data_IF_205699726077
#
_entry.id   IF_205699726077
#
_cell.length_a   1.000
_cell.length_b   1.000
_cell.length_c   1.000
_cell.angle_alpha   90.00
_cell.angle_beta   90.00
_cell.angle_gamma   90.00
#
_symmetry.space_group_name_H-M   'P 1'
#
loop_
_entity.id
_entity.type
_entity.pdbx_description
1 polymer ?
#
# COMPACT_ATOMS: atom_id res chain seq x y z
N UNK A 1 -5.86 12.99 10.86
CA UNK A 1 -6.24 12.22 12.05
C UNK A 1 -7.57 11.46 11.70
N UNK A 2 -8.41 12.17 11.18
CA UNK A 2 -9.73 11.11 10.76
C UNK A 2 -9.82 10.23 9.97
N UNK A 3 -9.14 10.52 8.47
CA UNK A 3 -8.84 10.08 7.98
C UNK A 3 -8.28 8.16 7.77
N UNK A 4 -7.28 8.52 8.58
CA UNK A 4 -6.48 7.15 8.94
C UNK A 4 -6.93 6.61 9.72
N UNK A 5 -7.85 6.71 11.06
CA UNK A 5 -8.68 5.82 11.87
C UNK A 5 -9.83 5.71 10.85
N UNK A 6 -10.55 6.24 10.16
CA UNK A 6 -11.24 5.56 8.73
C UNK A 6 -11.08 4.70 8.15
N UNK A 7 -9.94 4.79 7.46
CA UNK A 7 -9.24 3.77 6.49
C UNK A 7 -8.73 2.34 7.16
N UNK A 8 -8.49 2.39 8.59
CA UNK A 8 -8.46 1.30 9.09
C UNK A 8 -9.51 0.51 9.97
N UNK A 9 -10.39 1.34 10.46
CA UNK A 9 -11.91 0.56 10.62
C UNK A 9 -12.89 0.35 9.37
N UNK A 10 -12.44 0.36 7.88
CA UNK A 10 -13.03 0.20 6.80
C UNK A 10 -12.41 -1.20 6.65
N UNK A 11 -10.97 -1.54 6.47
CA UNK A 11 -10.16 -2.59 5.97
C UNK A 11 -8.73 -3.38 6.91
N UNK A 12 -9.23 -2.89 7.99
CA UNK A 12 -8.38 -3.49 9.40
C UNK A 12 -8.17 -5.22 8.78
N UNK A 13 -9.30 -5.83 9.18
CA UNK A 13 -9.52 -7.01 9.19
C UNK A 13 -9.54 -8.02 7.86
N UNK A 14 -9.62 -6.73 6.89
CA UNK A 14 -9.29 -7.76 5.27
C UNK A 14 -8.33 -7.61 4.55
N UNK A 15 -6.63 -7.02 5.64
CA UNK A 15 -5.52 -7.03 5.38
C UNK A 15 -4.76 -8.08 5.91
N UNK A 16 -3.91 -8.65 5.18
CA UNK A 16 -2.39 -9.51 5.89
C UNK A 16 -1.56 -9.14 6.33
N UNK A 17 -0.79 -9.84 6.94
CA UNK A 17 0.39 -9.04 7.91
C UNK A 17 1.16 -8.04 6.85
N UNK A 18 1.62 -8.64 5.79
CA UNK A 18 2.14 -7.80 5.04
C UNK A 18 1.85 -6.56 4.44
N UNK A 19 0.48 -6.19 4.32
CA UNK A 19 -0.29 -5.39 3.77
C UNK A 19 -0.35 -4.35 5.01
N UNK A 20 -0.67 -5.11 6.23
CA UNK A 20 -0.67 -4.07 7.68
C UNK A 20 0.29 -3.43 7.40
N UNK A 21 1.50 -4.24 7.52
CA UNK A 21 2.83 -3.55 8.24
C UNK A 21 2.93 -2.07 6.70
N UNK A 22 2.80 -2.85 5.35
CA UNK A 22 3.32 -1.17 4.53
C UNK A 22 2.16 -0.32 5.15
N UNK A 23 1.58 -0.74 4.96
CA UNK A 23 -0.16 0.53 5.05
C UNK A 23 0.86 1.34 6.73
N UNK A 24 1.02 0.50 7.50
CA UNK A 24 1.57 1.51 9.09
C UNK A 24 2.67 2.31 8.72
N UNK A 25 3.75 1.59 7.79
CA UNK A 25 4.69 2.36 7.40
C UNK A 25 4.45 3.70 6.78
N UNK A 26 3.66 3.64 5.76
CA UNK A 26 3.30 4.67 5.04
C UNK A 26 2.49 5.73 6.02
N UNK A 27 1.61 5.68 6.85
CA UNK A 27 0.94 6.37 7.82
C UNK A 27 1.91 6.95 8.77
N UNK A 28 3.02 5.93 9.38
CA UNK A 28 4.15 6.53 10.04
C UNK A 28 5.44 7.58 9.71
N UNK A 29 5.50 7.38 8.49
CA UNK A 29 6.25 7.99 7.16
C UNK A 29 5.54 9.24 6.79
N UNK A 30 4.37 9.31 6.66
CA UNK A 30 3.71 10.56 6.19
C UNK A 30 3.53 10.05 4.46
N UNK A 31 2.41 10.59 4.00
CA UNK A 31 2.34 10.74 2.37
C UNK A 31 3.22 10.84 2.01
N UNK A 32 4.23 11.90 2.36
CA UNK A 32 5.35 12.68 2.03
C UNK A 32 6.62 11.54 1.93
N UNK A 33 6.90 10.86 2.84
CA UNK A 33 7.67 9.82 2.85
C UNK A 33 7.47 9.23 1.28
N UNK A 34 6.48 8.59 1.13
CA UNK A 34 6.31 7.71 0.13
C UNK A 34 5.72 9.07 -1.38
N UNK A 35 6.31 10.20 -1.17
CA UNK A 35 5.87 11.70 -2.57
C UNK A 35 6.29 10.32 -3.93
N UNK A 36 5.25 10.79 -4.78
CA UNK A 36 5.04 9.79 -5.81
C UNK A 36 4.29 8.53 -5.66
N UNK A 37 3.87 7.64 -4.66
CA UNK A 37 3.17 6.80 -4.45
C UNK A 37 4.24 5.69 -4.19
N UNK A 38 3.73 4.69 -3.51
CA UNK A 38 4.54 3.42 -3.42
C UNK A 38 5.22 2.41 -4.40
N UNK A 39 5.71 2.01 -4.63
CA UNK A 39 6.38 1.24 -5.98
C UNK A 39 6.60 -0.26 -5.19
N UNK A 40 6.35 -1.51 -6.10
CA UNK A 40 6.84 -2.75 -6.23
C UNK A 40 7.87 -3.18 -5.26
N UNK A 41 8.69 -1.59 -5.56
CA UNK A 41 9.91 -2.02 -5.29
C UNK A 41 10.23 -1.90 -3.09
N UNK A 42 9.59 -0.78 -3.37
CA UNK A 42 9.63 -0.29 -1.69
C UNK A 42 8.29 -1.05 -1.02
N UNK A 43 7.81 -2.16 -1.51
CA UNK A 43 6.71 -2.95 -1.19
C UNK A 43 7.80 -4.39 -0.54
N UNK A 44 8.36 -4.46 -1.47
CA UNK A 44 9.64 -5.59 -1.71
C UNK A 44 10.44 -5.32 -0.07
N UNK A 45 10.81 -3.99 -0.59
CA UNK A 45 11.97 -3.91 0.78
C UNK A 45 11.43 -3.61 2.44
N UNK A 46 10.09 -3.41 2.32
CA UNK A 46 9.72 -2.92 3.56
C UNK A 46 8.96 -4.68 4.35
N UNK A 47 8.42 -5.41 3.02
CA UNK A 47 8.04 -6.97 3.53
C UNK A 47 9.08 -7.93 3.52
N UNK A 48 10.24 -7.74 2.72
CA UNK A 48 10.75 -8.78 2.28
C UNK A 48 10.35 -9.97 1.41
N UNK A 49 9.13 -9.56 0.67
CA UNK A 49 8.55 -10.38 -0.41
C UNK A 49 8.82 -10.49 -1.41
N UNK A 50 8.71 -11.95 -2.17
CA UNK A 50 9.06 -12.11 -3.44
C UNK A 50 8.53 -10.98 -4.52
N UNK A 51 9.03 -11.27 -5.62
CA UNK A 51 8.50 -9.34 -6.68
C UNK A 51 7.33 -10.30 -7.06
N UNK A 52 6.69 -11.65 -7.02
CA UNK A 52 5.69 -12.01 -7.50
C UNK A 52 4.34 -12.06 -6.53
N UNK A 53 5.30 -12.47 -5.44
CA UNK A 53 3.81 -11.98 -3.93
C UNK A 53 3.80 -10.50 -3.58
N UNK A 54 4.52 -9.82 -3.75
CA UNK A 54 4.52 -8.09 -3.95
C UNK A 54 3.54 -7.78 -4.89
N UNK A 55 3.74 -7.55 -6.01
CA UNK A 55 2.50 -7.74 -7.20
C UNK A 55 0.94 -8.55 -6.85
N UNK A 56 0.93 -9.38 -6.17
CA UNK A 56 -0.28 -9.89 -5.53
C UNK A 56 -0.91 -9.72 -4.89
N UNK A 57 -0.36 -8.89 -4.06
CA UNK A 57 -0.54 -8.54 -2.65
C UNK A 57 -0.81 -6.83 -3.07
N UNK A 58 -0.52 -6.54 -3.84
CA UNK A 58 -0.51 -4.67 -4.35
C UNK A 58 -1.93 -4.78 -5.22
N UNK A 59 -1.66 -5.92 -5.68
CA UNK A 59 -3.38 -6.04 -7.05
C UNK A 59 -4.54 -6.52 -6.27
N UNK A 60 -4.34 -7.16 -4.84
CA UNK A 60 -5.79 -7.07 -3.89
C UNK A 60 -5.64 -6.15 -3.46
N UNK A 61 -5.05 -5.11 -2.89
CA UNK A 61 -4.82 -3.60 -2.17
C UNK A 61 -5.57 -2.86 -3.37
N UNK A 62 -5.71 -2.89 -4.50
CA UNK A 62 -6.47 -2.30 -5.25
C UNK A 62 -8.06 -2.77 -5.46
N UNK A 63 -7.88 -4.19 -5.10
CA UNK A 63 -9.20 -4.86 -5.75
C UNK A 63 -10.15 -4.44 -4.38
N UNK A 64 -9.65 -4.52 -3.33
CA UNK A 64 -10.02 -4.05 -1.90
C UNK A 64 -10.74 -2.61 -1.73
N UNK A 65 -10.04 -1.55 -2.98
CA UNK A 65 -10.39 -0.14 -3.11
C UNK A 65 -9.61 0.47 -1.88
N UNK A 66 -8.29 -0.12 -1.31
CA UNK A 66 -7.47 0.77 -0.51
C UNK A 66 -6.92 1.30 -0.99
N UNK A 67 -5.91 0.99 -1.95
CA UNK A 67 -5.10 1.67 -3.17
C UNK A 67 -5.33 1.83 -4.06
N UNK A 68 -4.70 2.95 -4.88
CA UNK A 68 -5.09 3.29 -6.42
C UNK A 68 -4.03 2.97 -7.18
N UNK A 69 -3.96 2.26 -8.22
CA UNK A 69 -2.60 2.10 -8.87
C UNK A 69 -2.83 3.40 -9.89
N UNK A 70 -1.43 3.85 -10.65
CA UNK A 70 -1.40 5.03 -11.54
C UNK A 70 -0.21 4.68 -12.00
N UNK A 71 -0.07 5.47 -13.35
CA UNK A 71 0.91 5.03 -14.19
C UNK A 71 0.92 3.40 -14.94
N UNK A 72 1.49 3.82 -15.58
CA UNK A 72 2.12 2.16 -16.50
C UNK A 72 2.97 1.67 -16.41
N UNK A 73 3.16 0.56 -16.53
CA UNK A 73 4.79 -0.05 -17.06
C UNK A 73 5.67 0.05 -15.65
N UNK A 74 6.85 0.46 -16.31
CA UNK A 74 7.49 0.98 -14.79
C UNK A 74 7.78 1.82 -13.64
N UNK A 75 6.83 2.64 -14.65
CA UNK A 75 6.07 4.43 -13.56
C UNK A 75 4.54 3.14 -12.93
N UNK A 76 4.45 2.29 -12.76
CA UNK A 76 3.56 2.20 -11.93
C UNK A 76 3.85 2.71 -10.18
N UNK A 77 2.69 3.17 -9.88
CA UNK A 77 2.94 3.63 -8.74
C UNK A 77 1.48 3.55 -7.63
N UNK A 78 1.47 3.36 -6.51
CA UNK A 78 0.53 2.92 -5.46
C UNK A 78 0.05 3.69 -4.51
N UNK A 79 -0.87 4.53 -4.77
CA UNK A 79 -1.03 5.45 -3.20
C UNK A 79 -2.84 4.55 -2.74
N UNK A 80 -2.69 5.21 -0.98
CA UNK A 80 -3.32 4.99 -0.05
C UNK A 80 -4.93 5.71 -0.68
N UNK A 81 -5.85 5.27 -0.90
CA UNK A 81 -7.19 5.96 -1.24
C UNK A 81 -7.55 6.73 0.33
N UNK A 82 -7.50 7.72 0.40
CA UNK A 82 -8.04 8.28 1.61
C UNK A 82 -9.45 9.28 1.33
#
# INVERSE_FOLDING_TARGET
YVAKAKFYEKFRDQFNERQAKVIARIFREGIDGFKGGLSAENYISITQASRATATRDLQDLVEKGAFIKTGELRHTRYAINL
#
